data_IF_652954155978
#
_entry.id   IF_652954155978
#
_cell.length_a   1.000
_cell.length_b   1.000
_cell.length_c   1.000
_cell.angle_alpha   90.00
_cell.angle_beta   90.00
_cell.angle_gamma   90.00
#
_symmetry.space_group_name_H-M   'P 1'
#
loop_
_entity.id
_entity.type
_entity.pdbx_description
1 polymer ?
#
# COMPACT_ATOMS: atom_id res chain seq x y z
N UNK A 1 14.58 7.46 -5.00
CA UNK A 1 14.81 5.83 -5.81
C UNK A 1 14.31 6.37 -7.00
N UNK A 2 14.65 7.24 -8.21
CA UNK A 2 13.84 7.27 -8.97
C UNK A 2 13.94 6.20 -10.25
N UNK A 3 12.57 5.83 -10.66
CA UNK A 3 12.80 4.52 -11.65
C UNK A 3 12.30 3.48 -10.98
N UNK A 4 12.27 2.94 -9.43
CA UNK A 4 12.45 1.96 -9.02
C UNK A 4 11.37 0.90 -9.43
N UNK A 5 9.99 1.79 -9.77
CA UNK A 5 8.95 1.21 -10.35
C UNK A 5 9.21 -0.16 -11.41
N UNK A 6 10.45 0.78 -12.13
CA UNK A 6 10.70 -0.47 -13.32
C UNK A 6 11.91 -1.49 -13.01
N UNK A 7 12.44 -1.45 -11.76
CA UNK A 7 13.88 -2.47 -11.39
C UNK A 7 12.92 -4.00 -11.49
N UNK A 8 14.25 -4.22 -11.73
CA UNK A 8 13.33 -6.05 -11.95
C UNK A 8 13.38 -6.99 -11.13
N UNK A 9 12.50 -7.92 -10.48
CA UNK A 9 12.39 -8.67 -9.32
C UNK A 9 12.51 -10.00 -10.01
N UNK A 10 13.20 -10.74 -10.03
CA UNK A 10 12.98 -12.20 -10.83
C UNK A 10 12.36 -12.00 -12.12
N UNK A 11 12.89 -10.97 -13.00
CA UNK A 11 12.91 -10.86 -14.74
C UNK A 11 11.75 -10.05 -14.83
N UNK A 12 11.01 -9.83 -13.60
CA UNK A 12 9.74 -8.56 -13.81
C UNK A 12 9.83 -7.25 -13.54
N UNK A 13 9.33 -6.43 -14.07
CA UNK A 13 9.21 -5.21 -13.12
C UNK A 13 8.70 -5.02 -12.00
N UNK A 14 8.92 -3.91 -10.90
CA UNK A 14 8.37 -4.71 -9.46
C UNK A 14 6.77 -4.11 -9.50
N UNK A 15 6.74 -3.00 -10.23
CA UNK A 15 5.07 -2.55 -10.57
C UNK A 15 4.37 -3.32 -11.41
N UNK A 16 4.60 -4.17 -12.34
CA UNK A 16 4.14 -5.53 -13.34
C UNK A 16 3.89 -6.43 -12.02
N UNK A 17 4.91 -6.87 -11.23
CA UNK A 17 4.82 -8.20 -10.44
C UNK A 17 3.80 -7.74 -9.09
N UNK A 18 3.57 -6.35 -8.50
CA UNK A 18 2.73 -5.70 -7.48
C UNK A 18 1.25 -6.06 -8.23
N UNK A 19 1.10 -5.73 -9.57
CA UNK A 19 -0.25 -6.05 -10.13
C UNK A 19 -0.54 -7.34 -10.79
N UNK A 20 0.35 -8.63 -10.78
CA UNK A 20 0.12 -9.64 -11.08
C UNK A 20 -0.27 -10.41 -9.95
N UNK A 21 -0.11 -10.26 -8.39
CA UNK A 21 -0.28 -10.91 -7.76
C UNK A 21 -1.50 -10.14 -6.94
N UNK A 22 -1.91 -8.93 -7.82
CA UNK A 22 -3.27 -8.55 -7.33
C UNK A 22 -4.46 -9.33 -8.13
N UNK A 23 -3.80 -9.73 -9.72
CA UNK A 23 -4.26 -10.40 -10.26
C UNK A 23 -4.64 -12.17 -9.69
N UNK A 24 -3.70 -12.33 -9.49
CA UNK A 24 -3.70 -14.25 -9.38
C UNK A 24 -4.65 -13.97 -7.58
N UNK A 25 -5.18 -12.65 -6.64
CA UNK A 25 -5.79 -12.78 -6.00
C UNK A 25 -7.26 -12.88 -6.56
N UNK A 26 -7.53 -13.06 -7.53
CA UNK A 26 -8.55 -12.02 -8.07
C UNK A 26 -9.39 -11.06 -8.31
N UNK A 27 -8.72 -10.36 -8.07
CA UNK A 27 -9.03 -8.68 -8.09
C UNK A 27 -8.76 -8.06 -9.83
N UNK A 28 -9.58 -7.41 -10.39
CA UNK A 28 -9.89 -6.27 -11.38
C UNK A 28 -8.98 -5.68 -11.02
N UNK A 29 -7.57 -5.62 -11.75
CA UNK A 29 -6.80 -4.53 -11.14
C UNK A 29 -6.24 -3.73 -12.63
N UNK A 30 -5.73 -2.76 -12.06
CA UNK A 30 -5.42 -1.59 -13.07
C UNK A 30 -3.90 -0.78 -12.18
N UNK A 31 -3.19 -0.54 -13.39
CA UNK A 31 -1.98 0.45 -13.16
C UNK A 31 -2.19 1.73 -13.00
N UNK A 32 -2.36 2.48 -12.21
CA UNK A 32 -2.25 4.39 -12.47
C UNK A 32 -0.91 4.81 -12.86
N UNK A 33 -1.02 5.10 -13.66
CA UNK A 33 0.49 6.12 -13.93
C UNK A 33 0.31 7.23 -14.89
N UNK A 34 1.21 7.79 -14.59
CA UNK A 34 1.24 9.56 -15.90
C UNK A 34 2.90 8.94 -17.00
N UNK A 35 3.47 8.09 -16.46
CA UNK A 35 4.73 7.21 -16.84
C UNK A 35 4.63 6.41 -18.12
N UNK A 36 5.03 6.62 -19.29
CA UNK A 36 4.91 6.26 -20.38
C UNK A 36 6.00 4.65 -20.63
N UNK A 37 6.73 4.80 -19.62
CA UNK A 37 7.50 3.62 -19.67
C UNK A 37 6.83 2.42 -18.97
N UNK A 38 5.97 3.05 -17.66
CA UNK A 38 5.40 1.72 -17.05
C UNK A 38 4.35 1.59 -17.76
N UNK A 39 3.46 2.36 -18.41
CA UNK A 39 2.64 1.90 -19.12
C UNK A 39 3.24 0.92 -20.13
N UNK A 40 4.46 1.10 -20.26
CA UNK A 40 4.53 0.30 -22.10
C UNK A 40 4.69 -1.39 -21.36
N UNK A 41 5.73 -1.35 -20.09
CA UNK A 41 6.17 -2.65 -19.15
C UNK A 41 4.60 -3.39 -18.80
N UNK A 42 3.69 -2.65 -18.64
CA UNK A 42 2.26 -2.82 -17.93
C UNK A 42 1.72 -3.86 -19.15
N UNK A 43 1.63 -2.79 -20.39
CA UNK A 43 0.91 -3.45 -21.91
C UNK A 43 1.83 -4.98 -22.28
N UNK A 44 3.20 -5.46 -22.20
CA UNK A 44 4.01 -6.34 -22.36
C UNK A 44 3.42 -7.45 -21.58
N UNK A 45 3.19 -7.51 -20.36
CA UNK A 45 2.58 -7.86 -19.26
C UNK A 45 0.71 -8.22 -19.18
N UNK A 46 0.79 -7.51 -20.19
CA UNK A 46 -1.19 -8.35 -20.16
C UNK A 46 -1.72 -7.20 -18.69
N UNK A 47 -1.37 -6.29 -18.55
CA UNK A 47 -1.61 -5.37 -16.98
C UNK A 47 -2.75 -4.31 -17.64
N UNK A 48 -3.94 -4.48 -17.66
CA UNK A 48 -4.55 -2.82 -17.61
C UNK A 48 -3.73 -1.71 -16.89
N UNK A 49 -4.02 -0.44 -17.49
CA UNK A 49 -3.57 0.63 -17.39
C UNK A 49 -4.25 1.93 -17.12
N UNK A 50 -4.42 2.45 -16.38
CA UNK A 50 -5.29 3.75 -16.36
C UNK A 50 -3.93 4.76 -16.59
N UNK A 51 -4.14 5.75 -17.42
CA UNK A 51 -2.87 6.66 -17.95
C UNK A 51 -4.04 8.03 -17.03
N UNK A 52 -2.79 9.05 -15.99
CA UNK A 52 -3.58 9.82 -14.68
C UNK A 52 -2.81 11.03 -15.37
N UNK A 53 -3.35 11.99 -15.08
CA UNK A 53 -2.22 13.28 -14.80
C UNK A 53 -1.08 12.62 -13.59
N UNK A 54 -0.38 14.12 -13.69
CA UNK A 54 0.65 13.76 -12.24
C UNK A 54 0.17 14.21 -11.17
N UNK A 55 0.47 13.34 -10.11
CA UNK A 55 -0.20 13.54 -8.48
C UNK A 55 0.82 13.48 -7.79
N UNK A 56 1.08 14.62 -6.15
CA UNK A 56 1.28 14.80 -5.55
C UNK A 56 1.86 12.83 -4.81
N UNK A 57 0.81 12.61 -4.49
CA UNK A 57 0.83 11.14 -3.98
C UNK A 57 -0.33 9.56 -5.06
N UNK A 58 0.53 8.48 -4.48
CA UNK A 58 0.01 7.11 -5.21
C UNK A 58 -1.56 7.64 -5.14
N UNK A 59 -2.13 7.70 -3.27
CA UNK A 59 -3.55 7.68 -3.07
C UNK A 59 -4.19 8.53 -3.44
N UNK A 60 -3.81 9.62 -3.97
CA UNK A 60 -4.55 10.94 -4.97
C UNK A 60 -4.47 10.33 -6.06
N UNK A 61 -3.84 9.93 -6.82
CA UNK A 61 -3.59 9.37 -8.20
C UNK A 61 -4.47 8.10 -8.53
N UNK A 62 -4.93 7.42 -7.80
CA UNK A 62 -5.59 6.25 -7.59
C UNK A 62 -6.95 6.76 -7.42
N UNK A 63 -7.60 7.61 -6.36
CA UNK A 63 -8.79 8.12 -5.99
C UNK A 63 -9.32 8.64 -7.37
N UNK A 64 -8.86 9.06 -8.39
CA UNK A 64 -8.70 10.39 -9.34
C UNK A 64 -9.21 8.99 -10.26
N UNK A 65 -8.38 8.26 -10.34
CA UNK A 65 -8.74 6.92 -11.73
C UNK A 65 -10.19 6.14 -11.08
N UNK A 66 -10.35 6.37 -9.98
CA UNK A 66 -11.39 5.47 -9.61
C UNK A 66 -12.57 5.82 -10.70
N UNK A 67 -13.45 7.10 -10.55
CA UNK A 67 -13.94 7.77 -12.18
C UNK A 67 -14.19 6.88 -12.82
N UNK A 68 -13.27 6.20 -13.50
CA UNK A 68 -13.04 5.58 -14.89
C UNK A 68 -13.93 3.85 -14.31
N UNK A 69 -13.60 3.81 -13.45
CA UNK A 69 -13.96 2.35 -12.37
C UNK A 69 -15.26 2.01 -11.78
N UNK A 70 -16.15 0.79 -12.18
CA UNK A 70 -17.23 0.43 -11.67
C UNK A 70 -17.06 -0.14 -10.67
N UNK A 71 -16.59 0.08 -9.51
CA UNK A 71 -16.74 -0.94 -8.37
C UNK A 71 -17.76 -0.21 -7.06
N UNK A 72 -18.10 -0.84 -5.68
CA UNK A 72 -18.18 -0.21 -4.65
C UNK A 72 -17.50 0.01 -3.75
N UNK A 73 -16.47 -0.72 -3.43
CA UNK A 73 -14.87 -1.00 -2.90
C UNK A 73 -13.91 -1.27 -3.83
N UNK A 74 -12.80 -0.26 -3.68
CA UNK A 74 -11.29 -0.58 -3.98
C UNK A 74 -10.84 -0.81 -3.07
N UNK A 75 -9.09 -1.35 -3.62
CA UNK A 75 -8.10 -1.35 -3.11
C UNK A 75 -6.90 -0.82 -4.01
N UNK A 76 -6.01 -0.23 -2.84
CA UNK A 76 -4.54 0.49 -3.48
C UNK A 76 -3.69 0.23 -2.99
N UNK A 77 -2.83 -1.16 -3.53
CA UNK A 77 -1.55 -1.72 -3.44
C UNK A 77 -0.62 -0.75 -4.16
N UNK A 78 0.50 0.02 -2.98
CA UNK A 78 1.48 0.35 -4.12
C UNK A 78 2.73 -0.33 -4.65
N UNK A 79 2.84 0.42 -5.69
CA UNK A 79 3.83 0.05 -6.68
C UNK A 79 4.85 -0.61 -5.65
N UNK A 80 5.54 -0.64 -4.91
CA UNK A 80 6.67 -0.90 -3.98
C UNK A 80 6.32 -1.88 -2.65
N UNK A 81 5.42 -2.80 -3.16
CA UNK A 81 4.83 -3.57 -2.07
C UNK A 81 5.30 -4.96 -3.13
N UNK A 82 6.28 -5.31 -3.66
CA UNK A 82 6.54 -7.02 -4.31
C UNK A 82 6.58 -7.79 -3.80
N UNK A 83 5.86 -7.42 -2.01
CA UNK A 83 6.30 -8.77 -1.14
C UNK A 83 4.85 -9.40 -0.93
N UNK A 84 3.99 -8.59 -1.54
CA UNK A 84 2.29 -8.94 -0.93
C UNK A 84 1.83 -9.95 -1.61
N UNK A 85 1.50 -11.00 -1.20
CA UNK A 85 1.03 -12.38 -1.50
C UNK A 85 -0.39 -12.41 -2.20
N UNK A 86 -0.65 -12.85 -3.01
CA UNK A 86 -2.24 -13.14 -3.34
C UNK A 86 -2.97 -13.47 -2.02
N UNK A 87 -2.66 -14.37 -1.36
CA UNK A 87 -3.71 -15.08 -0.18
C UNK A 87 -3.80 -13.65 0.43
N UNK A 88 -2.37 -12.81 1.11
CA UNK A 88 -2.58 -11.59 1.82
C UNK A 88 -3.78 -10.77 1.17
N UNK A 89 -3.62 -10.45 0.01
CA UNK A 89 -4.82 -9.32 -0.77
C UNK A 89 -6.42 -10.26 -0.98
N UNK A 90 -6.22 -11.54 -1.11
CA UNK A 90 -7.70 -12.62 -0.49
C UNK A 90 -8.13 -12.10 0.86
N UNK A 91 -7.58 -12.02 1.70
CA UNK A 91 -7.87 -11.72 2.93
C UNK A 91 -8.27 -10.32 3.51
N UNK A 92 -7.54 -9.44 2.78
CA UNK A 92 -7.73 -7.76 3.10
C UNK A 92 -9.12 -7.40 2.30
N UNK A 93 -9.00 -7.69 1.09
CA UNK A 93 -9.98 -7.93 0.46
C UNK A 93 -11.58 -7.88 1.10
N UNK A 94 -11.61 -9.72 1.94
CA UNK A 94 -12.43 -10.18 2.38
C UNK A 94 -12.89 -8.92 4.02
N UNK A 95 -12.35 -8.32 4.75
CA UNK A 95 -12.33 -7.38 5.49
C UNK A 95 -12.88 -6.06 5.00
N UNK A 96 -12.59 -5.86 3.72
CA UNK A 96 -12.97 -4.54 2.95
C UNK A 96 -14.33 -4.62 2.85
N UNK A 97 -14.62 -5.45 1.86
CA UNK A 97 -16.21 -6.06 1.56
C UNK A 97 -17.23 -6.50 2.43
N UNK A 98 -16.88 -6.82 3.77
CA UNK A 98 -17.63 -7.20 4.67
C UNK A 98 -17.92 -5.82 5.74
N UNK A 99 -16.79 -4.73 5.41
CA UNK A 99 -17.17 -4.07 6.75
C UNK A 99 -18.50 -2.64 5.69
N UNK A 100 -19.70 -2.74 6.83
CA UNK A 100 -20.49 -1.79 6.65
C UNK A 100 -20.72 -0.37 7.02
N UNK A 101 -19.68 0.67 7.16
CA UNK A 101 -19.60 1.35 7.77
C UNK A 101 -19.05 2.37 7.09
N UNK A 102 -19.44 3.34 6.89
CA UNK A 102 -19.27 4.80 5.91
C UNK A 102 -17.63 5.61 6.23
N UNK A 103 -16.81 5.94 5.73
CA UNK A 103 -16.10 7.06 6.45
C UNK A 103 -14.83 6.26 7.62
N UNK A 104 -14.69 4.94 6.76
CA UNK A 104 -13.58 3.86 7.51
C UNK A 104 -12.98 3.72 6.09
N UNK A 105 -11.45 3.48 6.42
CA UNK A 105 -10.24 2.94 5.59
C UNK A 105 -10.03 2.24 6.02
N UNK A 106 -9.39 0.67 5.32
CA UNK A 106 -8.59 -0.03 5.71
C UNK A 106 -7.41 0.10 5.18
N UNK A 107 -5.83 -0.24 6.16
CA UNK A 107 -4.97 -0.23 6.01
C UNK A 107 -4.02 -1.31 6.48
N UNK A 108 -3.39 -2.18 5.25
CA UNK A 108 -2.86 -3.46 5.62
C UNK A 108 -1.87 -3.11 6.51
N UNK A 109 -1.04 -4.17 7.72
CA UNK A 109 -0.35 -3.93 8.26
C UNK A 109 0.64 -5.38 8.79
N UNK A 110 1.60 -5.52 8.94
CA UNK A 110 2.39 -6.56 9.34
C UNK A 110 3.31 -6.57 10.46
N UNK A 111 3.66 -7.15 11.08
CA UNK A 111 4.95 -7.41 12.22
C UNK A 111 5.97 -6.59 12.11
N UNK A 112 6.35 -5.48 12.92
CA UNK A 112 7.38 -4.94 12.76
C UNK A 112 9.10 -5.85 12.83
N UNK A 113 9.70 -5.86 11.93
CA UNK A 113 10.86 -6.91 12.44
C UNK A 113 11.91 -5.77 12.88
N UNK A 114 12.81 -6.79 13.72
CA UNK A 114 13.65 -5.99 14.81
C UNK A 114 14.55 -4.62 14.21
N UNK A 115 14.86 -5.04 13.03
CA UNK A 115 16.24 -4.16 12.16
C UNK A 115 15.30 -2.75 11.80
N UNK A 116 13.93 -2.72 12.01
CA UNK A 116 13.06 -1.98 11.19
C UNK A 116 12.50 -0.51 12.16
N UNK A 117 12.52 -0.92 13.51
CA UNK A 117 12.35 -0.08 14.60
C UNK A 117 13.30 1.03 14.69
N UNK A 118 14.17 1.65 14.35
CA UNK A 118 14.80 2.91 13.86
C UNK A 118 14.80 3.54 12.26
N UNK A 119 14.66 2.45 11.70
CA UNK A 119 14.85 2.84 9.66
C UNK A 119 13.19 3.46 9.90
N UNK A 120 13.94 5.19 9.37
CA UNK A 120 12.91 6.08 9.26
C UNK A 120 12.00 5.88 7.92
N UNK A 121 12.32 5.11 6.84
CA UNK A 121 11.77 4.87 5.40
C UNK A 121 10.40 3.56 6.06
N UNK A 122 10.63 3.04 7.54
CA UNK A 122 9.63 2.15 7.34
C UNK A 122 8.60 2.95 8.60
N UNK A 123 7.19 3.02 8.62
CA UNK A 123 6.13 3.64 8.53
C UNK A 123 5.98 2.58 9.45
N UNK A 124 5.67 3.08 11.66
CA UNK A 124 4.97 2.71 11.95
C UNK A 124 3.60 2.72 12.59
N UNK A 125 2.89 1.67 12.64
CA UNK A 125 1.34 1.97 13.00
C UNK A 125 1.01 1.57 14.57
N UNK A 126 0.77 2.78 15.03
CA UNK A 126 0.26 2.82 16.45
C UNK A 126 -1.23 1.67 16.54
N UNK A 127 -1.56 0.61 17.05
CA UNK A 127 -2.89 0.31 16.74
C UNK A 127 -3.65 0.29 18.71
N UNK A 128 -4.96 0.36 18.68
CA UNK A 128 -5.18 0.46 19.90
C UNK A 128 -6.81 0.22 19.68
N UNK A 129 -6.88 -0.64 20.40
CA UNK A 129 -8.79 -1.41 19.98
C UNK A 129 -9.26 -1.19 18.76
N UNK A 130 -8.44 -1.98 18.32
CA UNK A 130 -9.11 -2.35 16.41
C UNK A 130 -9.16 -1.07 15.77
N UNK A 131 -8.00 -0.11 16.13
CA UNK A 131 -8.13 1.34 14.98
C UNK A 131 -6.34 1.59 15.37
N UNK A 132 -5.94 1.94 13.99
CA UNK A 132 -4.66 2.87 13.80
C UNK A 132 -4.62 4.34 14.47
N UNK A 133 -4.28 4.54 15.43
CA UNK A 133 -3.87 5.84 16.23
C UNK A 133 -3.72 6.80 15.82
N UNK A 134 -2.09 6.47 15.01
CA UNK A 134 -0.63 7.41 14.78
C UNK A 134 -0.32 6.27 13.49
N UNK A 135 0.27 7.29 12.81
CA UNK A 135 1.22 6.38 11.64
C UNK A 135 2.84 7.31 11.89
N UNK A 136 3.95 6.92 12.07
CA UNK A 136 5.06 8.14 12.20
C UNK A 136 6.44 6.79 12.02
N UNK A 137 7.45 7.75 11.09
CA UNK A 137 8.70 7.15 10.88
C UNK A 137 9.42 7.10 12.42
N UNK A 138 9.17 7.95 13.29
CA UNK A 138 10.06 8.01 14.37
C UNK A 138 9.41 6.88 15.59
N UNK A 139 10.18 5.97 16.03
CA UNK A 139 9.93 5.14 16.89
C UNK A 139 9.43 5.70 18.69
N UNK A 140 8.44 5.46 18.89
CA UNK A 140 7.76 6.14 19.79
C UNK A 140 7.71 5.15 20.91
N UNK A 141 7.75 4.37 22.01
CA UNK A 141 6.80 3.29 23.05
C UNK A 141 6.02 4.05 23.39
N UNK A 142 4.63 3.70 23.37
CA UNK A 142 3.40 3.62 23.66
C UNK A 142 2.75 2.74 24.29
N UNK A 143 3.15 2.53 25.56
CA UNK A 143 3.27 1.08 26.27
C UNK A 143 1.62 0.70 26.26
N UNK A 144 0.58 1.53 25.98
CA UNK A 144 -0.57 0.88 25.35
C UNK A 144 -1.06 0.32 24.17
N UNK A 145 0.01 0.29 23.27
CA UNK A 145 -0.68 0.04 21.54
C UNK A 145 0.57 -0.92 21.09
N UNK A 146 0.44 -1.24 20.60
CA UNK A 146 0.92 -2.26 19.84
C UNK A 146 1.02 -2.06 18.27
N UNK A 147 2.56 -1.72 18.19
CA UNK A 147 3.39 -1.19 17.21
C UNK A 147 3.42 -2.09 15.91
N UNK A 148 3.09 -1.98 14.53
CA UNK A 148 2.85 -2.74 13.65
C UNK A 148 4.26 -1.89 12.57
N UNK A 149 4.04 -2.50 11.64
CA UNK A 149 4.74 -1.92 10.11
C UNK A 149 3.46 -1.55 9.19
N UNK A 150 3.38 -0.08 8.82
CA UNK A 150 2.43 -0.23 8.05
C UNK A 150 2.91 -0.63 6.41
N UNK A 151 1.56 -0.99 5.76
CA UNK A 151 1.71 -1.60 4.16
C UNK A 151 1.38 -0.12 3.07
N UNK A 152 1.90 -0.55 2.39
CA UNK A 152 1.48 0.92 1.18
C UNK A 152 0.11 -0.01 0.60
N UNK A 153 -0.88 -0.51 1.38
CA UNK A 153 -1.59 -1.54 1.01
C UNK A 153 -3.32 -1.00 1.66
N UNK A 154 -4.02 -0.09 1.13
CA UNK A 154 -5.12 0.61 1.45
C UNK A 154 -6.73 -0.34 1.09
N UNK A 155 -7.49 -0.05 1.82
CA UNK A 155 -8.87 -0.26 1.30
C UNK A 155 -9.88 0.40 1.79
N UNK A 156 -11.31 0.56 1.11
CA UNK A 156 -12.67 1.08 1.49
C UNK A 156 -13.49 0.91 0.33
N UNK A 157 -14.72 1.83 0.99
CA UNK A 157 -15.56 2.62 -0.19
C UNK A 157 -15.17 3.48 -1.71
N UNK A 158 -15.28 3.19 -2.57
CA UNK A 158 -15.22 3.75 -3.78
C UNK A 158 -15.48 5.66 -3.07
N UNK A 159 -16.49 5.46 -2.58
CA UNK A 159 -16.74 7.05 -1.56
C UNK A 159 -15.96 7.46 -0.89
N UNK A 160 -15.62 6.76 0.22
CA UNK A 160 -14.75 7.12 0.92
C UNK A 160 -13.19 7.18 0.26
N UNK A 161 -12.64 6.85 -0.65
CA UNK A 161 -11.70 7.41 -1.31
C UNK A 161 -11.91 8.76 -2.24
N UNK A 162 -13.16 8.78 -2.69
CA UNK A 162 -13.16 9.98 -3.28
C UNK A 162 -12.92 11.22 -2.70
N UNK A 163 -13.74 10.88 -1.18
CA UNK A 163 -14.15 11.42 0.32
C UNK A 163 -12.54 12.18 0.31
N UNK A 164 -11.64 10.96 0.30
CA UNK A 164 -9.98 11.49 0.70
C UNK A 164 -9.53 12.11 -0.18
N UNK A 165 -9.90 12.24 -1.36
CA UNK A 165 -8.60 12.80 -2.65
C UNK A 165 -9.70 14.37 -2.00
N UNK A 166 -10.56 14.56 -1.90
CA UNK A 166 -11.43 15.95 -1.41
C UNK A 166 -10.98 16.69 -0.44
N UNK A 167 -10.22 15.72 0.50
CA UNK A 167 -9.53 16.34 1.72
C UNK A 167 -8.23 17.28 1.47
N UNK A 168 -8.46 18.00 2.29
CA UNK A 168 -6.82 19.49 2.54
C UNK A 168 -6.08 18.21 3.08
N UNK A 169 -4.86 18.55 2.61
CA UNK A 169 -3.19 17.65 3.41
C UNK A 169 -3.36 17.94 4.26
N UNK A 170 -3.38 17.01 5.35
CA UNK A 170 -2.58 17.43 6.76
C UNK A 170 -1.04 17.94 7.25
N UNK A 171 -1.31 18.97 8.50
CA UNK A 171 0.60 19.17 8.65
C UNK A 171 1.27 18.62 8.70
N UNK A 172 0.73 16.94 9.17
CA UNK A 172 1.57 15.55 9.71
C UNK A 172 1.92 15.23 8.70
N UNK A 173 0.78 15.02 7.64
CA UNK A 173 0.98 14.03 6.15
C UNK A 173 2.17 14.87 5.25
N UNK A 174 2.27 16.22 5.09
CA UNK A 174 3.23 16.80 4.75
C UNK A 174 4.67 16.55 5.28
N UNK A 175 4.21 16.94 6.39
CA UNK A 175 5.75 16.73 7.25
C UNK A 175 6.54 15.41 7.13
N UNK A 176 5.64 14.23 7.01
CA UNK A 176 5.99 12.93 6.79
C UNK A 176 6.12 12.17 5.82
N UNK A 177 5.14 12.85 5.21
CA UNK A 177 5.02 11.97 3.79
C UNK A 177 4.15 10.68 3.84
N UNK A 178 3.08 10.78 5.04
CA UNK A 178 2.35 9.51 4.92
C UNK A 178 1.10 9.80 4.71
N UNK A 179 0.52 9.30 3.66
CA UNK A 179 -0.61 10.30 3.00
C UNK A 179 -1.71 9.87 3.87
N UNK A 180 -1.69 8.76 4.60
CA UNK A 180 -3.35 8.24 5.56
C UNK A 180 -3.58 9.09 7.15
N UNK A 181 -2.16 9.71 6.84
CA UNK A 181 -2.44 10.93 8.04
C UNK A 181 -3.59 11.83 8.12
N UNK A 182 -3.52 12.23 6.64
CA UNK A 182 -4.70 13.58 6.01
C UNK A 182 -6.18 12.61 6.30
N UNK A 183 -6.26 11.30 6.54
CA UNK A 183 -7.46 10.55 6.91
C UNK A 183 -7.71 10.66 8.59
N UNK A 184 -7.02 10.24 9.25
CA UNK A 184 -6.93 10.00 10.86
C UNK A 184 -7.15 11.53 11.25
N UNK A 185 -6.30 12.67 10.46
CA UNK A 185 -6.21 13.87 11.16
C UNK A 185 -7.55 14.83 11.12
N UNK A 186 -8.15 14.07 9.98
CA UNK A 186 -10.02 14.78 9.68
C UNK A 186 -10.67 13.93 10.38
N UNK A 187 -10.20 13.60 11.35
CA UNK A 187 -11.08 12.64 12.26
C UNK A 187 -11.91 11.00 11.98
N UNK A 188 -11.11 10.61 11.04
CA UNK A 188 -11.98 9.34 10.03
C UNK A 188 -11.29 8.48 10.83
N UNK A 189 -11.95 7.03 10.85
CA UNK A 189 -11.36 5.68 10.93
C UNK A 189 -10.52 5.33 10.38
N UNK A 190 -8.94 4.81 10.55
CA UNK A 190 -8.19 3.99 10.06
C UNK A 190 -8.62 2.68 10.57
N UNK A 191 -8.90 1.48 10.16
CA UNK A 191 -8.74 0.10 10.55
C UNK A 191 -7.12 -0.61 9.88
N UNK A 192 -6.92 -1.23 10.94
CA UNK A 192 -5.55 -2.06 10.65
C UNK A 192 -6.24 -3.40 9.94
N UNK A 193 -5.46 -4.28 9.23
CA UNK A 193 -5.86 -5.59 8.22
C UNK A 193 -4.30 -6.24 8.78
N UNK A 194 -4.61 -6.62 9.57
CA UNK A 194 -3.01 -7.87 10.35
C UNK A 194 -3.06 -8.99 8.78
N UNK A 195 -1.62 -9.03 8.29
CA UNK A 195 -1.55 -9.61 7.10
C UNK A 195 -0.46 -10.27 7.20
N UNK A 196 -0.24 -11.80 6.96
CA UNK A 196 1.26 -12.47 7.03
C UNK A 196 2.37 -11.75 6.01
N UNK A 197 3.47 -11.89 6.50
CA UNK A 197 4.39 -11.45 5.96
C UNK A 197 5.14 -10.82 5.17
N UNK A 198 5.25 -9.35 4.72
CA UNK A 198 5.36 -8.97 3.86
C UNK A 198 6.52 -8.22 4.21
N UNK A 199 7.58 -8.41 4.52
CA UNK A 199 9.04 -7.82 5.18
C UNK A 199 9.38 -6.45 5.49
N UNK A 200 9.19 -5.96 3.71
CA UNK A 200 9.87 -4.85 3.05
C UNK A 200 8.96 -4.57 1.96
N UNK A 201 8.88 -2.98 2.00
CA UNK A 201 8.94 -2.05 0.82
C UNK A 201 10.41 -1.92 0.43
N UNK A 202 9.95 -1.23 -0.80
CA UNK A 202 11.36 -1.26 -1.98
C UNK A 202 11.43 0.29 -2.27
N UNK A 203 11.59 0.91 -1.04
CA UNK A 203 12.35 2.55 -1.30
C UNK A 203 13.34 3.07 -1.39
N UNK A 204 14.34 1.85 -1.55
CA UNK A 204 16.03 2.39 -1.84
C UNK A 204 16.55 0.76 -2.21
N UNK A 205 18.00 1.56 -3.06
CA UNK A 205 18.92 -0.10 -3.46
C UNK A 205 18.71 -1.04 -2.69
N UNK A 206 19.24 -0.92 -1.13
CA UNK A 206 19.29 -2.02 0.24
C UNK A 206 17.85 -2.35 0.13
N UNK A 207 16.97 -1.99 0.19
CA UNK A 207 15.84 -2.84 -0.07
C UNK A 207 15.42 -3.74 -0.90
N UNK A 208 15.97 -2.97 -2.50
CA UNK A 208 15.61 -4.00 -3.30
C UNK A 208 16.58 -5.55 -3.22
N UNK A 209 17.57 -5.62 -2.55
CA UNK A 209 18.53 -6.45 -2.27
C UNK A 209 17.92 -7.15 -1.28
N UNK A 210 17.26 -6.76 -0.49
CA UNK A 210 16.44 -7.31 1.23
C UNK A 210 15.43 -8.08 0.44
N UNK A 211 14.49 -7.69 -1.05
CA UNK A 211 13.90 -8.21 -1.17
C UNK A 211 14.24 -9.38 -2.02
N UNK A 212 15.63 -9.17 -2.84
CA UNK A 212 15.74 -10.41 -3.51
C UNK A 212 16.33 -11.35 -3.13
N UNK A 213 16.90 -11.32 -1.69
CA UNK A 213 17.40 -12.28 -0.51
C UNK A 213 16.38 -12.93 -0.01
N UNK A 214 15.21 -12.54 0.25
CA UNK A 214 13.80 -13.12 1.22
C UNK A 214 13.31 -14.08 -0.09
N UNK A 215 12.81 -13.33 -1.13
CA UNK A 215 12.54 -14.29 -2.13
C UNK A 215 13.33 -15.26 -2.63
N UNK A 216 14.91 -15.72 -3.13
CA UNK A 216 15.39 -16.89 -2.76
C UNK A 216 15.17 -17.50 -1.04
N UNK A 217 15.30 -17.35 -0.24
CA UNK A 217 14.71 -18.02 0.77
C UNK A 217 14.07 -18.74 0.69
N UNK A 218 12.74 -18.10 0.32
CA UNK A 218 11.16 -18.38 0.10
C UNK A 218 11.23 -19.93 -1.10
N UNK A 219 12.03 -19.73 -2.01
CA UNK A 219 12.29 -20.81 -3.13
C UNK A 219 13.01 -21.88 -2.44
N UNK A 220 13.96 -21.67 -1.33
CA UNK A 220 14.43 -23.10 -0.78
C UNK A 220 13.91 -23.73 -0.03
N UNK A 221 13.02 -23.07 0.83
CA UNK A 221 11.70 -23.90 1.72
C UNK A 221 10.79 -24.58 1.41
N UNK A 222 10.16 -24.62 -0.33
CA UNK A 222 9.16 -24.95 -1.03
C UNK A 222 9.85 -26.28 -1.48
#
# INVERSE_FOLDING_TARGET
YPGKALELIENQAMVVRCAKNAIDADLHTWVCTDSELIRAACQQASVNVIKTPQFSTGTDRCAWAIQYIKASHVIILQGDEPLVQPESLKLFREKVETYKYSNALFNGITELANDSFLDLNVVKASCHNNRIRSLTRKFSQDSSSTIMRQMGLYGGSTKDFIKFAGLTSSPAEKESSIEMLRWIDHGFSLFPVELAAAPYSVDTPNDMKKCHSFLRTQKQSN
#
